data_IF_136842388268
#
_entry.id   IF_136842388268
#
_cell.length_a   1.000
_cell.length_b   1.000
_cell.length_c   1.000
_cell.angle_alpha   90.00
_cell.angle_beta   90.00
_cell.angle_gamma   90.00
#
_symmetry.space_group_name_H-M   'P 1'
#
loop_
_entity.id
_entity.type
_entity.pdbx_description
1 polymer ?
#
# COMPACT_ATOMS: atom_id res chain seq x y z
N UNK A 1 -6.63 -2.91 10.79
CA UNK A 1 -6.59 -1.62 9.82
C UNK A 1 -7.39 -1.80 8.70
N UNK A 2 -7.90 -0.39 8.39
CA UNK A 2 -8.89 -0.39 6.99
C UNK A 2 -8.44 0.79 6.42
N UNK A 3 -8.54 0.66 4.88
CA UNK A 3 -8.99 -0.38 3.88
C UNK A 3 -7.37 -1.59 4.10
N UNK A 4 -7.85 -2.89 3.74
CA UNK A 4 -6.57 -3.74 3.84
C UNK A 4 -5.92 -3.73 2.56
N UNK A 5 -6.26 -2.84 1.56
CA UNK A 5 -5.80 -2.81 0.07
C UNK A 5 -6.30 -1.34 -0.47
N UNK A 6 -4.75 -0.90 -1.28
CA UNK A 6 -4.47 0.51 -1.54
C UNK A 6 -3.59 -0.01 -2.93
N UNK A 7 -3.42 1.01 -3.66
CA UNK A 7 -2.73 1.43 -4.84
C UNK A 7 -1.14 1.21 -4.27
N UNK A 8 -0.55 0.97 -5.32
CA UNK A 8 0.86 1.24 -4.99
C UNK A 8 1.68 2.92 -5.16
N UNK A 9 0.59 3.48 -5.20
CA UNK A 9 1.11 4.93 -5.61
C UNK A 9 0.95 5.31 -4.22
N UNK A 10 0.58 4.49 -3.72
CA UNK A 10 0.29 5.62 -1.89
C UNK A 10 -1.03 6.77 -1.98
N UNK A 11 -1.16 7.34 -1.26
CA UNK A 11 -2.48 8.36 -1.21
C UNK A 11 -3.96 7.40 0.01
N UNK A 12 -3.25 6.40 0.18
CA UNK A 12 -4.48 5.37 0.81
C UNK A 12 -4.24 5.60 2.28
N UNK A 13 -5.59 7.05 2.73
CA UNK A 13 -5.56 7.02 4.87
C UNK A 13 -6.36 5.45 5.28
N UNK A 14 -5.35 4.80 5.88
CA UNK A 14 -5.81 4.01 6.57
C UNK A 14 -5.44 3.71 8.20
N UNK A 15 -7.07 3.12 8.36
CA UNK A 15 -7.46 3.49 9.81
C UNK A 15 -7.02 2.35 10.39
N UNK A 16 -5.97 2.41 11.43
CA UNK A 16 -5.37 0.92 12.30
C UNK A 16 -5.73 1.33 13.60
N UNK A 17 -6.43 0.48 14.20
CA UNK A 17 -7.13 0.66 15.55
C UNK A 17 -6.23 -0.98 16.42
N UNK A 18 -6.07 -0.66 17.79
CA UNK A 18 -5.46 -1.41 18.60
C UNK A 18 -5.28 -1.02 19.86
N UNK A 19 -4.61 -1.46 20.91
CA UNK A 19 -4.37 -1.21 22.46
C UNK A 19 -2.91 -0.77 22.35
N UNK A 20 -2.66 0.57 23.14
CA UNK A 20 -1.21 0.71 23.52
C UNK A 20 -0.22 1.58 22.55
N UNK A 21 -0.98 1.99 20.99
CA UNK A 21 -0.46 2.80 20.41
C UNK A 21 0.07 4.05 20.48
N UNK A 22 0.73 4.60 21.62
CA UNK A 22 1.31 5.46 22.17
C UNK A 22 0.40 6.54 22.78
N UNK A 23 0.86 7.33 23.42
CA UNK A 23 -0.36 8.56 24.36
C UNK A 23 -0.18 9.66 23.77
N UNK A 24 1.23 10.54 23.02
CA UNK A 24 1.40 11.50 22.24
C UNK A 24 1.58 11.08 20.92
N UNK A 25 1.10 11.95 20.22
CA UNK A 25 0.85 12.20 18.49
C UNK A 25 2.75 11.78 18.21
N UNK A 26 3.60 12.80 18.78
CA UNK A 26 4.89 12.49 18.21
C UNK A 26 5.65 11.11 18.60
N UNK A 27 5.07 10.06 19.26
CA UNK A 27 5.15 8.76 19.58
C UNK A 27 5.43 8.05 18.40
N UNK A 28 4.68 8.43 17.49
CA UNK A 28 4.23 7.61 16.48
C UNK A 28 4.72 8.52 15.08
N UNK A 29 5.16 9.51 15.28
CA UNK A 29 5.31 10.41 14.12
C UNK A 29 6.78 9.43 13.38
N UNK A 30 6.71 9.21 11.69
CA UNK A 30 7.60 8.56 11.08
C UNK A 30 8.01 7.16 11.51
N UNK A 31 7.26 6.71 12.34
CA UNK A 31 7.33 5.22 13.18
C UNK A 31 6.35 4.04 12.94
N UNK A 32 5.69 4.37 11.94
CA UNK A 32 4.61 3.87 11.30
C UNK A 32 4.30 3.24 9.69
N UNK A 33 4.33 1.64 9.50
CA UNK A 33 4.79 1.15 8.14
C UNK A 33 3.56 0.05 8.20
N UNK A 34 3.28 0.32 6.90
CA UNK A 34 1.99 -0.69 6.21
C UNK A 34 2.69 -1.57 4.85
N UNK A 35 2.79 -3.12 5.13
CA UNK A 35 3.93 -3.89 4.08
C UNK A 35 5.12 -3.28 3.91
N UNK A 36 5.85 -2.75 4.83
CA UNK A 36 7.56 -2.04 4.63
C UNK A 36 7.05 -0.41 4.22
N UNK A 37 5.99 -0.19 3.63
CA UNK A 37 5.84 1.25 3.15
C UNK A 37 5.72 2.64 4.56
N UNK A 38 6.41 3.40 4.29
CA UNK A 38 6.32 4.24 5.23
C UNK A 38 4.43 4.82 5.02
N UNK A 39 4.08 5.36 6.80
CA UNK A 39 2.48 5.33 6.88
C UNK A 39 2.69 7.04 7.52
N UNK A 40 2.26 8.14 7.02
CA UNK A 40 2.50 8.88 7.61
C UNK A 40 1.19 9.25 8.60
N UNK A 41 1.08 9.54 10.03
CA UNK A 41 0.25 10.01 10.68
C UNK A 41 -0.66 11.37 10.68
N UNK A 42 -1.73 11.28 10.27
CA UNK A 42 -2.71 12.36 10.54
C UNK A 42 -2.81 12.93 11.60
N UNK A 43 -3.05 13.86 12.15
CA UNK A 43 -3.05 14.29 13.60
C UNK A 43 -4.86 13.87 14.24
N UNK A 44 -5.45 14.71 12.94
CA UNK A 44 -7.03 14.67 13.20
C UNK A 44 -7.51 13.46 13.27
N UNK A 45 -6.48 12.20 12.83
CA UNK A 45 -7.50 10.88 12.97
C UNK A 45 -6.68 9.90 14.41
N UNK A 46 -5.83 10.53 14.97
CA UNK A 46 -5.15 9.95 16.08
C UNK A 46 -6.17 10.22 17.30
N UNK A 47 -6.32 8.62 17.94
CA UNK A 47 -6.65 8.70 19.35
C UNK A 47 -5.77 8.07 20.05
N UNK A 48 -5.45 8.65 21.17
CA UNK A 48 -4.16 8.40 21.85
C UNK A 48 -4.55 6.75 22.57
N UNK A 49 -3.57 5.90 22.29
CA UNK A 49 -3.22 4.61 22.64
C UNK A 49 -4.30 3.61 21.87
N UNK A 50 -5.32 3.81 20.96
CA UNK A 50 -6.56 3.43 20.28
C UNK A 50 -6.53 3.96 18.49
N UNK A 51 -6.22 4.57 18.09
CA UNK A 51 -6.61 4.64 16.80
C UNK A 51 -5.52 5.49 15.99
N UNK A 52 -5.07 5.30 14.66
CA UNK A 52 -4.10 5.77 14.40
C UNK A 52 -4.71 5.91 12.67
N UNK A 53 -4.82 7.36 12.22
CA UNK A 53 -5.40 7.28 10.73
C UNK A 53 -3.78 7.83 10.08
N UNK A 54 -3.28 7.32 8.82
CA UNK A 54 -2.20 7.33 8.59
C UNK A 54 -2.22 7.62 6.68
N UNK A 55 -1.42 8.11 6.28
CA UNK A 55 -1.63 7.94 4.34
C UNK A 55 -0.22 7.40 4.04
N UNK A 56 -0.71 6.59 3.21
CA UNK A 56 0.03 5.41 3.15
C UNK A 56 1.50 6.31 1.58
N UNK A 57 2.80 6.11 1.85
CA UNK A 57 3.57 6.61 0.74
C UNK A 57 4.03 5.78 -0.31
N UNK A 58 4.38 6.23 -1.53
CA UNK A 58 4.49 5.32 -2.63
C UNK A 58 5.23 4.13 -2.40
N UNK A 59 5.21 2.92 -2.81
CA UNK A 59 5.50 1.48 -2.47
C UNK A 59 6.80 1.57 -3.84
N UNK A 60 7.57 1.12 -3.34
CA UNK A 60 9.02 0.74 -4.30
C UNK A 60 8.75 -0.74 -5.08
N UNK A 61 9.68 -1.20 -6.14
CA UNK A 61 9.11 -2.43 -6.65
C UNK A 61 9.18 -3.24 -5.59
N UNK A 62 10.34 -3.40 -4.94
CA UNK A 62 10.31 -4.27 -3.89
C UNK A 62 9.30 -4.51 -2.31
N UNK A 63 8.30 -3.34 -2.58
CA UNK A 63 7.26 -3.89 -1.57
C UNK A 63 6.26 -4.73 -2.01
N UNK A 64 6.07 -5.83 -1.60
CA UNK A 64 4.74 -6.45 -1.83
C UNK A 64 4.09 -6.37 -0.53
N UNK A 65 2.88 -7.07 -1.11
CA UNK A 65 1.78 -8.03 0.26
C UNK A 65 2.52 -7.97 1.75
N UNK A 66 2.67 -7.22 2.70
CA UNK A 66 2.78 -7.72 4.12
C UNK A 66 2.58 -7.29 5.50
N UNK A 67 3.20 -7.35 6.37
CA UNK A 67 1.62 -6.86 7.97
C UNK A 67 2.07 -5.49 8.51
N UNK A 68 1.20 -4.74 9.16
CA UNK A 68 1.52 -3.61 9.26
C UNK A 68 2.35 -3.46 10.84
N UNK A 69 3.33 -2.34 10.84
CA UNK A 69 4.44 -2.35 12.07
C UNK A 69 4.07 -0.96 12.25
N UNK A 70 4.14 -0.92 13.47
CA UNK A 70 3.99 0.06 13.94
C UNK A 70 4.77 0.17 15.24
N UNK A 71 5.22 1.21 15.87
CA UNK A 71 6.20 1.81 16.45
C UNK A 71 6.33 2.59 17.18
N UNK A 72 6.05 2.50 18.56
CA UNK A 72 5.71 2.99 19.63
C UNK A 72 6.92 3.82 21.04
N UNK A 73 7.58 4.76 20.31
CA UNK A 73 8.64 5.48 21.36
C UNK A 73 9.45 6.77 20.94
N UNK A 74 8.81 7.67 20.07
CA UNK A 74 9.10 8.82 19.63
C UNK A 74 10.39 9.02 18.44
N UNK A 75 10.61 10.00 17.87
CA UNK A 75 11.59 10.67 16.91
C UNK A 75 12.97 10.11 17.06
N UNK A 76 13.47 9.15 16.16
CA UNK A 76 14.78 9.42 16.09
C UNK A 76 15.15 7.80 16.50
N UNK A 77 14.47 6.98 16.73
CA UNK A 77 14.65 5.18 16.83
C UNK A 77 14.95 4.89 15.80
N UNK A 78 15.92 4.44 15.37
CA UNK A 78 16.34 3.89 14.28
C UNK A 78 16.12 2.60 14.12
N UNK A 79 15.74 1.96 15.24
CA UNK A 79 15.52 0.39 15.32
C UNK A 79 14.61 0.24 16.38
N UNK A 80 12.85 -0.12 16.53
CA UNK A 80 11.79 -0.42 17.34
C UNK A 80 12.14 -1.80 17.96
N UNK A 81 12.33 -1.45 19.18
CA UNK A 81 12.59 -2.17 20.42
C UNK A 81 11.59 -3.26 19.97
N UNK A 82 11.50 -4.66 20.29
CA UNK A 82 10.86 -5.50 20.13
C UNK A 82 9.19 -5.22 21.13
N UNK A 83 9.51 -4.45 22.38
CA UNK A 83 8.62 -4.56 23.31
C UNK A 83 7.68 -3.10 22.87
N UNK A 84 8.30 -2.49 22.13
CA UNK A 84 7.06 -1.21 21.53
C UNK A 84 7.16 -1.01 19.99
N UNK A 85 7.28 -2.64 19.20
CA UNK A 85 6.96 -3.04 18.04
C UNK A 85 5.46 -3.83 18.24
N UNK A 86 4.56 -2.94 17.68
CA UNK A 86 2.97 -3.42 17.78
C UNK A 86 3.08 -4.44 16.00
N UNK A 87 2.64 -5.66 15.89
CA UNK A 87 2.51 -6.27 14.51
C UNK A 87 1.14 -6.78 14.42
N UNK A 88 0.36 -6.39 13.41
CA UNK A 88 -0.93 -6.62 12.96
C UNK A 88 -0.56 -7.76 12.07
N UNK A 89 -1.33 -9.04 12.76
CA UNK A 89 -1.14 -10.57 11.72
C UNK A 89 -2.11 -10.52 10.38
N UNK A 90 -2.69 -9.79 9.98
CA UNK A 90 -3.01 -9.58 8.11
C UNK A 90 -2.43 -8.81 7.28
N UNK A 91 -2.02 -9.22 6.28
CA UNK A 91 -1.51 -7.96 5.05
C UNK A 91 -2.53 -7.34 4.62
N UNK A 92 -1.36 -6.37 4.85
CA UNK A 92 -2.08 -5.24 3.59
C UNK A 92 -1.45 -5.67 1.76
N UNK A 93 -2.12 -5.36 0.64
CA UNK A 93 -2.34 -5.80 -0.79
C UNK A 93 -2.38 -4.28 -1.40
N UNK A 94 -1.44 -4.58 -2.46
CA UNK A 94 -1.67 -4.00 -3.51
C UNK A 94 -2.30 -4.30 -4.42
N UNK A 95 -3.17 -2.85 -5.32
CA UNK A 95 -4.27 -2.94 -6.42
C UNK A 95 -3.95 -2.40 -7.41
N UNK A 96 -4.30 -2.91 -8.26
CA UNK A 96 -4.21 -2.07 -9.61
C UNK A 96 -5.59 -1.11 -9.31
N UNK A 97 -5.43 -0.14 -10.25
CA UNK A 97 -6.86 1.27 -10.60
C UNK A 97 -7.10 1.22 -11.71
N UNK A 98 -8.34 1.26 -12.02
CA UNK A 98 -9.93 0.94 -10.61
C UNK A 98 -9.76 -0.17 -10.16
N UNK A 99 -10.44 -0.50 -9.10
CA UNK A 99 -10.72 -1.74 -8.32
C UNK A 99 -11.87 -2.20 -9.16
N UNK A 100 -12.90 -1.49 -9.23
CA UNK A 100 -13.99 -2.01 -9.95
C UNK A 100 -14.51 -1.10 -11.35
N UNK A 101 -15.37 -1.96 -12.05
CA UNK A 101 -15.74 -1.41 -13.53
C UNK A 101 -16.93 -2.35 -13.77
N UNK A 102 -17.77 -2.09 -15.03
CA UNK A 102 -18.88 -2.54 -15.08
C UNK A 102 -18.96 -4.23 -15.81
N UNK A 103 -19.50 -4.71 -15.67
CA UNK A 103 -19.52 -6.62 -16.01
C UNK A 103 -19.51 -6.39 -17.47
N UNK A 104 -19.80 -5.59 -18.62
CA UNK A 104 -19.52 -5.84 -19.58
C UNK A 104 -18.46 -4.85 -20.42
N UNK A 105 -17.27 -4.83 -19.76
CA UNK A 105 -15.60 -4.50 -19.42
C UNK A 105 -15.51 -3.13 -20.03
N UNK A 106 -14.48 -2.80 -20.80
CA UNK A 106 -14.16 -1.47 -21.50
C UNK A 106 -13.57 -0.88 -19.98
N UNK A 107 -13.46 -1.14 -19.25
CA UNK A 107 -12.84 -0.92 -18.23
C UNK A 107 -10.97 -0.24 -18.36
N UNK A 108 -10.67 0.88 -18.42
CA UNK A 108 -8.90 0.96 -18.50
C UNK A 108 -8.38 0.77 -17.20
N UNK A 109 -7.46 -0.27 -17.25
CA UNK A 109 -6.98 -0.22 -16.18
C UNK A 109 -5.47 -0.27 -16.22
N UNK A 110 -4.91 0.38 -14.90
CA UNK A 110 -3.16 0.37 -15.05
C UNK A 110 -2.79 -0.19 -14.45
N UNK A 111 -1.83 -0.80 -14.92
CA UNK A 111 -0.60 -2.04 -14.28
C UNK A 111 0.74 -1.32 -14.30
N UNK A 112 1.46 -1.16 -13.39
CA UNK A 112 2.30 -0.39 -12.78
C UNK A 112 3.17 -1.64 -12.17
N UNK A 113 4.56 -1.51 -12.61
CA UNK A 113 5.68 -2.39 -12.31
C UNK A 113 6.66 -2.30 -13.03
N UNK A 114 7.95 -3.42 -12.78
CA UNK A 114 8.93 -3.42 -13.12
C UNK A 114 8.97 -4.96 -14.29
N UNK A 115 10.25 -4.82 -15.44
CA UNK A 115 9.73 -5.50 -16.12
C UNK A 115 8.36 -6.40 -16.66
N UNK A 116 7.51 -5.86 -17.17
CA UNK A 116 6.22 -6.01 -17.51
C UNK A 116 5.92 -6.30 -19.08
N UNK A 117 6.70 -6.83 -19.45
CA UNK A 117 7.65 -7.20 -21.01
C UNK A 117 8.46 -6.08 -21.63
N UNK A 118 9.18 -6.46 -22.10
CA UNK A 118 10.33 -5.95 -23.34
C UNK A 118 10.05 -5.21 -24.24
N UNK A 119 9.20 -5.88 -25.13
CA UNK A 119 7.98 -5.05 -25.78
C UNK A 119 6.88 -5.45 -25.92
N UNK A 120 6.09 -4.42 -26.16
CA UNK A 120 4.35 -4.52 -26.63
C UNK A 120 3.81 -5.79 -27.12
N UNK A 121 4.29 -6.29 -28.11
CA UNK A 121 3.91 -7.66 -28.40
C UNK A 121 4.21 -8.80 -27.73
N UNK A 122 5.34 -9.09 -26.72
CA UNK A 122 5.12 -9.48 -25.57
C UNK A 122 3.96 -9.86 -24.58
N UNK A 123 3.07 -8.43 -24.42
CA UNK A 123 1.66 -8.57 -23.43
C UNK A 123 0.33 -8.75 -24.14
N UNK A 124 1.38 -8.67 -25.47
CA UNK A 124 -0.55 -9.04 -26.13
C UNK A 124 -1.37 -10.21 -26.04
N UNK A 125 -2.31 -10.29 -25.83
CA UNK A 125 -3.16 -12.03 -25.24
C UNK A 125 -2.40 -12.78 -24.46
N UNK A 126 -1.46 -12.29 -23.07
CA UNK A 126 -0.67 -12.40 -21.88
C UNK A 126 -1.60 -11.94 -20.45
N UNK A 127 -2.30 -10.53 -20.64
CA UNK A 127 -3.15 -9.93 -19.82
C UNK A 127 -4.48 -10.85 -20.08
N UNK A 128 -4.33 -11.05 -18.96
CA UNK A 128 -5.48 -11.98 -18.04
C UNK A 128 -6.31 -10.56 -17.23
N UNK A 129 -7.67 -10.84 -17.15
CA UNK A 129 -8.60 -10.37 -15.55
C UNK A 129 -9.14 -11.43 -15.26
N UNK A 130 -8.88 -12.46 -14.37
CA UNK A 130 -9.49 -13.62 -14.05
C UNK A 130 -9.57 -14.61 -15.16
N UNK A 131 -10.04 -15.63 -15.91
CA UNK A 131 -10.59 -16.06 -16.95
C UNK A 131 -10.44 -15.05 -18.39
N UNK A 132 -10.50 -13.88 -18.51
CA UNK A 132 -11.22 -13.02 -19.34
C UNK A 132 -9.67 -12.42 -19.89
N UNK A 133 -9.44 -12.61 -21.42
CA UNK A 133 -8.43 -11.39 -21.76
C UNK A 133 -8.68 -10.07 -21.77
N UNK A 134 -7.76 -9.63 -21.56
CA UNK A 134 -7.99 -8.14 -21.37
C UNK A 134 -6.95 -7.43 -22.83
N UNK A 135 -7.61 -6.16 -22.99
CA UNK A 135 -6.58 -6.04 -24.32
C UNK A 135 -5.46 -4.89 -24.01
N UNK A 136 -4.43 -4.85 -24.54
CA UNK A 136 -3.47 -3.87 -23.81
C UNK A 136 -3.46 -2.98 -25.26
N UNK A 137 -3.58 -1.44 -24.51
CA UNK A 137 -3.68 -0.52 -25.16
C UNK A 137 -2.26 0.34 -25.81
N UNK A 138 -1.76 0.31 -26.54
CA UNK A 138 -0.47 0.45 -27.21
C UNK A 138 0.01 1.54 -26.36
N UNK A 139 -1.06 3.18 -26.30
CA UNK A 139 -0.34 4.10 -26.14
C UNK A 139 -0.26 4.41 -24.76
N UNK A 140 -0.53 3.18 -23.68
CA UNK A 140 0.04 3.18 -22.52
C UNK A 140 1.04 2.13 -21.93
N UNK A 141 1.54 1.86 -23.05
CA UNK A 141 3.02 1.26 -22.55
C UNK A 141 3.92 1.77 -22.91
N UNK A 142 5.01 1.79 -22.06
CA UNK A 142 5.90 2.35 -21.30
C UNK A 142 6.92 0.99 -21.49
N UNK A 143 8.17 1.01 -22.32
CA UNK A 143 9.52 0.25 -22.24
C UNK A 143 10.17 0.75 -21.12
N UNK A 144 10.96 -0.88 -21.00
CA UNK A 144 11.79 -0.14 -19.80
C UNK A 144 13.23 0.08 -20.75
N UNK A 145 13.95 1.61 -20.14
CA UNK A 145 14.81 2.07 -20.54
C UNK A 145 15.79 0.68 -20.25
#
# INVERSE_FOLDING_TARGET
ITPLRGPREGGTLVTIRGENLGLDFSEIQGNVRVAEVDCTPVREGYIPAEQIVCEMAVATPSQFANYVEVCVGGVGVRECPKEFRAVYSKYYYFVITPLRGPREGGTLVTIRGENLGLDFSEIQGNVRVAEVDCTPVREGYIPAE
#
